data_IF_221092448521
#
_entry.id   IF_221092448521
#
_cell.length_a   1.000
_cell.length_b   1.000
_cell.length_c   1.000
_cell.angle_alpha   90.00
_cell.angle_beta   90.00
_cell.angle_gamma   90.00
#
_symmetry.space_group_name_H-M   'P 1'
#
loop_
_entity.id
_entity.type
_entity.pdbx_description
1 polymer ?
#
# COMPACT_ATOMS: atom_id res chain seq x y z
N UNK A 1 -17.39 7.45 6.78
CA UNK A 1 -17.83 7.17 5.46
C UNK A 1 -18.67 5.14 5.65
N UNK A 2 -17.58 4.59 6.00
CA UNK A 2 -18.11 2.88 6.48
C UNK A 2 -19.53 2.84 7.05
N UNK A 3 -19.33 3.68 8.28
CA UNK A 3 -20.11 3.47 9.52
C UNK A 3 -21.83 4.16 8.46
N UNK A 4 -21.57 5.43 7.57
CA UNK A 4 -23.04 5.55 6.82
C UNK A 4 -23.10 5.08 5.80
N UNK A 5 -22.34 3.69 5.44
CA UNK A 5 -22.84 2.80 4.03
C UNK A 5 -23.84 1.78 4.49
N UNK A 6 -24.55 2.36 3.38
CA UNK A 6 -26.26 1.36 3.56
C UNK A 6 -25.93 -0.44 3.74
N UNK A 7 -24.71 -0.78 3.07
CA UNK A 7 -24.47 -2.28 3.39
C UNK A 7 -23.85 -3.00 4.24
N UNK A 8 -24.33 -3.85 5.39
CA UNK A 8 -23.55 -3.54 6.55
C UNK A 8 -22.45 -4.59 6.65
N UNK A 9 -21.69 -5.09 5.53
CA UNK A 9 -20.60 -5.64 5.17
C UNK A 9 -20.48 -6.82 6.40
N UNK A 10 -19.17 -7.30 6.42
CA UNK A 10 -19.43 -8.90 6.91
C UNK A 10 -17.68 -9.04 7.61
N UNK A 11 -17.13 -7.79 7.48
CA UNK A 11 -15.69 -7.85 8.01
C UNK A 11 -15.92 -6.88 9.41
N UNK A 12 -14.68 -6.40 10.13
CA UNK A 12 -14.52 -5.71 11.55
C UNK A 12 -14.23 -4.62 10.02
N UNK A 13 -15.19 -3.24 10.91
CA UNK A 13 -14.81 -1.86 10.00
C UNK A 13 -13.81 -1.22 10.48
N UNK A 14 -13.08 -1.56 11.43
CA UNK A 14 -11.75 -0.79 12.35
C UNK A 14 -10.95 -1.72 11.41
N UNK A 15 -10.83 -2.69 11.06
CA UNK A 15 -9.48 -3.44 10.45
C UNK A 15 -10.32 -3.12 8.71
N UNK A 16 -11.09 -2.99 8.38
CA UNK A 16 -11.31 -2.53 6.55
C UNK A 16 -11.07 -1.10 6.46
N UNK A 17 -11.20 -0.12 7.74
CA UNK A 17 -11.45 1.29 7.20
C UNK A 17 -9.28 1.26 7.83
N UNK A 18 -8.53 0.56 8.53
CA UNK A 18 -7.12 0.93 8.52
C UNK A 18 -6.16 0.87 7.39
N UNK A 19 -7.10 -0.54 6.70
CA UNK A 19 -6.58 -1.10 5.49
C UNK A 19 -6.75 -0.17 4.58
N UNK A 20 -7.83 0.88 4.42
CA UNK A 20 -8.24 1.58 3.64
C UNK A 20 -7.17 2.90 3.61
N UNK A 21 -7.13 3.41 4.60
CA UNK A 21 -5.99 4.74 5.22
C UNK A 21 -4.51 4.07 4.88
N UNK A 22 -4.34 2.79 5.08
CA UNK A 22 -3.03 2.32 5.09
C UNK A 22 -2.24 2.31 3.34
N UNK A 23 -3.29 2.02 2.59
CA UNK A 23 -3.61 1.78 0.88
C UNK A 23 -3.43 3.19 0.54
N UNK A 24 -3.98 4.43 1.16
CA UNK A 24 -3.89 5.53 -0.01
C UNK A 24 -2.64 6.18 0.77
N UNK A 25 -2.28 5.99 2.43
CA UNK A 25 -0.86 6.68 2.88
C UNK A 25 0.09 6.08 2.34
N UNK A 26 0.36 4.70 1.52
CA UNK A 26 1.53 4.31 1.18
C UNK A 26 1.80 4.78 -0.26
N UNK A 27 0.24 4.67 -1.24
CA UNK A 27 0.18 5.62 -2.40
C UNK A 27 0.88 6.66 -2.43
N UNK A 28 0.35 7.33 -1.38
CA UNK A 28 1.34 9.04 -1.51
C UNK A 28 2.66 9.07 -1.25
N UNK A 29 2.99 8.13 0.07
CA UNK A 29 4.47 8.10 0.40
C UNK A 29 5.31 7.40 -0.93
N UNK A 30 5.05 6.52 -1.30
CA UNK A 30 5.56 5.87 -2.10
C UNK A 30 5.89 6.77 -3.75
N UNK A 31 4.86 7.36 -4.42
CA UNK A 31 4.65 8.54 -5.35
C UNK A 31 5.57 9.56 -4.70
N UNK A 32 5.60 10.02 -3.85
CA UNK A 32 6.58 11.29 -3.15
C UNK A 32 8.22 10.61 -2.83
N UNK A 33 8.36 9.42 -2.71
CA UNK A 33 9.29 8.71 -2.65
C UNK A 33 10.11 8.43 -3.81
N UNK A 34 9.45 8.12 -4.69
CA UNK A 34 10.19 7.89 -6.01
C UNK A 34 10.51 9.22 -6.68
N UNK A 35 9.49 10.20 -6.61
CA UNK A 35 10.08 11.52 -7.16
C UNK A 35 11.35 12.10 -6.31
N UNK A 36 11.56 11.87 -5.34
CA UNK A 36 12.73 12.30 -4.41
C UNK A 36 13.97 11.52 -4.91
N UNK A 37 14.02 10.09 -5.24
CA UNK A 37 14.95 9.50 -5.61
C UNK A 37 15.70 10.32 -6.89
N UNK A 38 14.29 10.99 -7.82
CA UNK A 38 14.90 11.00 -8.72
C UNK A 38 15.79 12.93 -8.65
N UNK A 39 15.22 13.24 -7.34
CA UNK A 39 16.62 14.20 -7.03
C UNK A 39 17.64 14.27 -7.20
N UNK A 40 17.43 12.89 -6.41
CA UNK A 40 19.47 12.42 -5.81
C UNK A 40 20.43 12.57 -7.21
N UNK A 41 20.63 13.41 -7.04
CA UNK A 41 21.58 13.42 -8.28
C UNK A 41 23.08 13.29 -8.53
N UNK A 42 23.20 12.17 -7.64
CA UNK A 42 24.64 11.38 -8.22
C UNK A 42 24.06 9.65 -7.68
N UNK A 43 22.84 9.40 -7.33
CA UNK A 43 22.43 8.11 -6.86
C UNK A 43 20.74 7.75 -7.73
N UNK A 44 20.27 8.36 -8.95
CA UNK A 44 19.44 8.12 -9.19
C UNK A 44 19.73 6.41 -10.24
N UNK A 45 20.75 6.12 -10.70
CA UNK A 45 21.05 5.08 -11.75
C UNK A 45 20.86 3.91 -10.32
N UNK A 46 21.36 3.98 -9.48
CA UNK A 46 21.49 3.22 -7.91
C UNK A 46 19.93 3.10 -7.48
N UNK A 47 19.34 3.98 -7.73
CA UNK A 47 17.87 3.95 -7.43
C UNK A 47 16.81 3.68 -8.04
N UNK A 48 17.35 2.92 -9.47
CA UNK A 48 16.13 2.79 -10.62
C UNK A 48 15.28 1.82 -10.37
N UNK A 49 15.62 0.59 -9.55
CA UNK A 49 15.15 0.03 -9.01
C UNK A 49 13.76 0.23 -8.00
N UNK A 50 14.36 1.06 -7.20
CA UNK A 50 13.51 1.26 -5.82
C UNK A 50 12.80 2.48 -6.78
N UNK A 51 12.90 3.28 -7.35
CA UNK A 51 11.74 4.23 -8.35
C UNK A 51 10.53 3.59 -8.90
N UNK A 52 10.97 2.52 -9.90
CA UNK A 52 10.39 1.50 -10.19
C UNK A 52 8.93 0.99 -9.23
N UNK A 53 10.06 0.27 -8.04
CA UNK A 53 9.05 -0.47 -7.45
C UNK A 53 7.59 0.43 -6.42
N UNK A 54 8.54 1.86 -6.10
CA UNK A 54 7.89 2.65 -5.67
C UNK A 54 6.56 3.48 -6.88
N UNK A 55 6.69 3.19 -7.78
CA UNK A 55 5.75 3.53 -8.49
C UNK A 55 4.56 2.43 -8.63
N UNK A 56 5.03 1.32 -8.51
CA UNK A 56 4.64 0.15 -9.00
C UNK A 56 3.55 0.28 -8.01
N UNK A 57 3.98 -0.14 -6.28
CA UNK A 57 3.57 -0.21 -5.43
C UNK A 57 2.68 1.09 -5.00
N UNK A 58 2.77 2.32 -5.21
CA UNK A 58 1.74 3.39 -5.61
C UNK A 58 0.57 3.34 -6.32
N UNK A 59 0.39 3.16 -8.00
CA UNK A 59 -0.34 2.74 -8.16
C UNK A 59 -1.48 1.35 -7.15
N UNK A 60 -0.71 0.07 -7.35
CA UNK A 60 -1.17 -1.23 -6.65
C UNK A 60 -2.22 -0.99 -5.12
N UNK A 61 -1.47 0.37 -4.30
CA UNK A 61 -1.88 0.52 -3.38
C UNK A 61 -3.45 1.28 -3.29
N UNK A 62 -2.97 2.86 -4.18
CA UNK A 62 -4.44 3.34 -4.77
C UNK A 62 -5.69 2.30 -5.22
N UNK A 63 -5.19 1.84 -6.29
CA UNK A 63 -6.09 1.06 -6.42
C UNK A 63 -7.01 -0.04 -5.45
N UNK A 64 -6.03 -0.58 -4.44
CA UNK A 64 -6.66 -1.37 -3.65
C UNK A 64 -7.63 -0.74 -2.73
N UNK A 65 -7.06 0.52 -2.22
CA UNK A 65 -8.22 1.30 -1.56
C UNK A 65 -9.31 1.63 -2.13
N UNK A 66 -9.20 2.16 -3.14
CA UNK A 66 -10.44 2.54 -4.16
C UNK A 66 -11.50 1.19 -4.17
N UNK A 67 -10.67 -0.28 -4.67
CA UNK A 67 -11.92 -1.20 -4.76
C UNK A 67 -12.51 -1.37 -2.75
N UNK A 68 -11.21 -1.43 -2.09
CA UNK A 68 -11.86 -1.33 -0.25
C UNK A 68 -13.03 -0.47 -0.59
N UNK A 69 -13.21 0.50 -0.76
CA UNK A 69 -13.94 1.63 -0.31
C UNK A 69 -15.22 1.11 -1.06
N UNK A 70 -15.57 0.00 -2.28
CA UNK A 70 -16.82 -0.12 -2.50
C UNK A 70 -17.15 -1.29 -1.89
N UNK A 71 -18.32 -1.30 -1.03
CA UNK A 71 -18.55 -2.32 -0.55
C UNK A 71 -20.27 -3.34 -0.51
N UNK A 72 -20.75 -2.80 -1.20
CA UNK A 72 -21.97 -3.15 -1.80
C UNK A 72 -21.89 -4.54 -2.64
N UNK A 73 -21.95 -5.60 -2.53
CA UNK A 73 -21.79 -6.73 -3.03
C UNK A 73 -20.26 -7.03 -3.82
N UNK A 74 -19.45 -6.99 -2.68
CA UNK A 74 -17.99 -6.96 -3.33
C UNK A 74 -18.10 -8.70 -3.81
N UNK A 75 -16.92 -8.53 -4.67
CA UNK A 75 -16.58 -10.08 -5.14
C UNK A 75 -15.43 -10.54 -3.99
N UNK A 76 -15.24 -11.16 -3.28
CA UNK A 76 -14.64 -11.95 -1.91
C UNK A 76 -13.43 -12.31 -2.73
N UNK A 77 -13.61 -12.90 -3.66
CA UNK A 77 -12.66 -13.92 -4.23
C UNK A 77 -11.66 -12.54 -5.10
N UNK A 78 -11.96 -11.65 -5.48
CA UNK A 78 -11.68 -10.76 -6.43
C UNK A 78 -11.18 -9.90 -5.20
N UNK A 79 -11.49 -9.36 -4.51
CA UNK A 79 -10.86 -8.05 -3.47
C UNK A 79 -9.75 -9.07 -3.08
N UNK A 80 -9.86 -10.02 -2.32
CA UNK A 80 -8.33 -11.11 -1.77
C UNK A 80 -7.12 -11.28 -2.63
N UNK A 81 -7.87 -11.42 -4.11
CA UNK A 81 -6.51 -10.95 -5.21
C UNK A 81 -6.03 -9.96 -4.96
N UNK A 82 -6.92 -9.03 -5.24
CA UNK A 82 -5.92 -7.43 -4.89
C UNK A 82 -5.24 -7.34 -3.61
N UNK A 83 -5.99 -7.50 -2.68
CA UNK A 83 -5.52 -7.40 -1.69
C UNK A 83 -4.14 -8.58 -1.30
N UNK A 84 -3.71 -9.82 -2.08
CA UNK A 84 -2.55 -10.45 -2.40
C UNK A 84 -1.51 -9.84 -2.69
N UNK A 85 -2.21 -8.96 -4.06
CA UNK A 85 -1.40 -8.42 -5.01
C UNK A 85 -0.48 -6.85 -4.36
N UNK A 86 -1.52 -6.00 -3.32
CA UNK A 86 -0.78 -5.07 -2.90
C UNK A 86 0.04 -5.64 -1.74
N UNK A 87 -0.28 -5.96 -1.35
CA UNK A 87 0.42 -6.99 0.30
C UNK A 87 1.81 -7.31 -0.31
N UNK A 88 1.96 -7.90 -1.43
CA UNK A 88 3.18 -8.60 -2.51
C UNK A 88 3.87 -7.03 -2.49
N UNK A 89 3.23 -6.20 -3.39
CA UNK A 89 3.95 -4.89 -3.31
C UNK A 89 4.41 -4.15 -2.56
N UNK A 90 3.92 -3.82 -1.47
CA UNK A 90 4.10 -3.56 -0.40
C UNK A 90 5.32 -4.08 0.35
N UNK A 91 5.56 -5.39 0.34
CA UNK A 91 6.57 -6.27 0.66
C UNK A 91 8.24 -5.63 0.00
N UNK A 92 7.79 -6.07 -1.20
CA UNK A 92 8.96 -5.87 -2.40
C UNK A 92 9.55 -4.40 -2.46
N UNK A 93 8.55 -3.24 -2.38
CA UNK A 93 9.16 -1.77 -2.16
C UNK A 93 9.49 -1.79 -0.84
N UNK A 94 8.97 -2.51 0.66
CA UNK A 94 9.57 -2.11 1.48
C UNK A 94 11.18 -2.57 1.36
N UNK A 95 11.51 -3.87 1.24
CA UNK A 95 12.85 -4.63 1.07
C UNK A 95 13.79 -3.55 0.40
N UNK A 96 13.25 -2.71 -1.29
CA UNK A 96 14.37 -2.42 -1.91
C UNK A 96 14.63 -0.34 -0.92
N UNK A 97 13.60 -0.72 -0.32
CA UNK A 97 13.49 1.21 0.28
C UNK A 97 14.56 0.95 1.56
N UNK A 98 14.45 -0.12 2.24
CA UNK A 98 15.58 -0.74 3.54
C UNK A 98 16.33 -0.85 2.92
N UNK A 99 17.10 -0.93 1.75
CA UNK A 99 18.48 -1.20 1.20
C UNK A 99 18.93 0.22 1.28
N UNK A 100 18.31 1.55 1.53
CA UNK A 100 18.49 2.81 1.24
C UNK A 100 17.87 4.06 2.45
N UNK A 101 18.34 3.54 3.57
CA UNK A 101 17.79 3.80 4.71
C UNK A 101 18.74 5.01 5.28
N UNK A 102 19.82 4.90 4.50
CA UNK A 102 20.55 6.42 4.74
C UNK A 102 19.91 7.62 3.96
N UNK A 103 19.35 7.15 3.05
CA UNK A 103 18.11 8.39 3.17
C UNK A 103 16.75 8.65 3.65
N UNK A 104 16.48 9.57 4.33
CA UNK A 104 15.35 9.45 5.05
C UNK A 104 13.66 9.13 4.16
N UNK A 105 13.83 10.10 3.40
CA UNK A 105 12.92 9.32 2.36
C UNK A 105 12.28 7.73 2.17
N UNK A 106 13.63 7.56 1.57
CA UNK A 106 13.33 6.03 1.57
C UNK A 106 12.97 5.25 2.94
N UNK A 107 13.47 5.46 3.53
CA UNK A 107 13.27 5.23 5.45
C UNK A 107 11.77 4.99 5.33
N UNK A 108 11.24 6.71 5.17
CA UNK A 108 9.78 6.71 5.91
C UNK A 108 8.97 6.06 4.97
N UNK A 109 9.28 5.72 3.57
CA UNK A 109 9.00 4.83 2.13
C UNK A 109 8.64 3.69 3.25
N UNK A 110 10.18 2.99 2.94
CA UNK A 110 9.96 1.46 3.66
C UNK A 110 9.13 1.12 4.81
N UNK A 111 8.83 2.05 5.82
CA UNK A 111 7.98 2.14 7.35
C UNK A 111 5.87 2.25 6.62
N UNK A 112 6.05 2.99 5.94
CA UNK A 112 4.93 3.13 5.37
C UNK A 112 4.39 1.63 4.70
N UNK A 113 5.07 1.37 3.66
CA UNK A 113 4.71 0.14 2.88
C UNK A 113 5.08 -1.09 4.32
N UNK A 114 5.91 -1.20 4.82
CA UNK A 114 5.49 -2.20 5.93
C UNK A 114 4.04 -2.03 6.65
N UNK A 115 3.71 -0.93 7.05
CA UNK A 115 2.37 -0.77 7.71
C UNK A 115 1.22 -0.81 6.72
N UNK A 116 1.40 -1.15 5.48
CA UNK A 116 0.22 -1.11 4.31
C UNK A 116 -0.01 -2.61 4.29
N UNK A 117 1.53 -3.21 4.49
CA UNK A 117 1.33 -4.80 4.57
C UNK A 117 0.95 -5.41 5.74
N UNK A 118 0.80 -4.85 6.65
CA UNK A 118 0.34 -5.32 7.91
C UNK A 118 -0.84 -5.19 7.85
N UNK A 119 -1.54 -4.10 7.67
CA UNK A 119 -3.08 -3.58 7.04
C UNK A 119 -3.45 -4.65 6.25
N UNK A 120 -3.21 -5.50 5.07
CA UNK A 120 -3.55 -6.07 4.45
C UNK A 120 -3.57 -7.72 4.82
N UNK A 121 -2.44 -7.69 5.59
CA UNK A 121 -2.91 -8.86 6.34
C UNK A 121 -3.74 -9.48 7.27
N UNK A 122 -3.82 -8.11 8.12
CA UNK A 122 -4.96 -8.38 8.61
C UNK A 122 -6.10 -8.56 8.30
N UNK A 123 -6.55 -7.44 7.08
CA UNK A 123 -7.92 -8.00 6.60
C UNK A 123 -7.98 -9.25 5.78
N UNK A 124 -6.85 -9.33 5.15
CA UNK A 124 -6.80 -11.15 4.85
C UNK A 124 -7.11 -12.03 5.51
N UNK A 125 -6.49 -12.03 6.58
CA UNK A 125 -6.91 -13.08 8.21
C UNK A 125 -8.38 -12.62 8.73
N UNK A 126 -9.33 -11.62 8.21
CA UNK A 126 -10.44 -11.27 8.62
C UNK A 126 -11.52 -12.19 7.22
N UNK A 127 -11.19 -12.08 6.48
CA UNK A 127 -11.88 -12.70 5.23
C UNK A 127 -12.03 -13.44 5.13
N UNK A 128 -12.25 -14.57 6.21
CA UNK A 128 -11.74 -16.13 6.22
C UNK A 128 -13.03 -16.40 5.94
#
# INVERSE_FOLDING_TARGET
MLEAHPWPGNVDRDVLARCIDECFTCAQTCTSCADACLSEKDMVVELRKCIRLNLDCADICETTGRVLIRQTEYDAPLTKAQLQACREACATCAEECERHRDMEHCSICAEACRRCQEACDALLAAMK
#
